data_IF_328335455965
#
_entry.id   IF_328335455965
#
_cell.length_a   1.000
_cell.length_b   1.000
_cell.length_c   1.000
_cell.angle_alpha   90.00
_cell.angle_beta   90.00
_cell.angle_gamma   90.00
#
_symmetry.space_group_name_H-M   'P 1'
#
loop_
_entity.id
_entity.type
_entity.pdbx_description
1 polymer ?
#
# COMPACT_ATOMS: atom_id res chain seq x y z
N UNK A 1 13.67 15.01 -15.25
CA UNK A 1 12.94 14.38 -14.05
C UNK A 1 11.51 14.01 -13.51
N UNK A 2 10.80 12.38 -14.01
CA UNK A 2 9.79 13.06 -14.26
C UNK A 2 8.88 13.38 -12.18
N UNK A 3 8.44 13.94 -12.21
CA UNK A 3 7.21 14.34 -10.80
C UNK A 3 7.09 13.56 -10.27
N UNK A 4 7.84 12.67 -9.34
CA UNK A 4 6.86 11.58 -8.60
C UNK A 4 5.65 12.79 -8.04
N UNK A 5 4.60 11.28 -8.45
CA UNK A 5 3.16 12.03 -7.84
C UNK A 5 2.93 11.20 -6.81
N UNK A 6 3.27 11.93 -5.49
CA UNK A 6 2.85 11.46 -4.20
C UNK A 6 1.44 11.11 -4.67
N UNK A 7 1.05 10.21 -4.27
CA UNK A 7 -0.62 9.79 -4.00
C UNK A 7 -0.75 9.31 -2.99
N UNK A 8 -2.08 10.14 -2.38
CA UNK A 8 -2.86 9.71 -1.05
C UNK A 8 -3.55 8.59 -1.44
N UNK A 9 -3.81 7.68 -0.99
CA UNK A 9 -4.93 6.86 -0.95
C UNK A 9 -5.54 6.40 0.41
N UNK A 10 -6.79 5.85 0.51
CA UNK A 10 -7.64 5.28 1.67
C UNK A 10 -7.90 3.81 1.42
N UNK A 11 -7.33 3.12 2.72
CA UNK A 11 -7.53 1.42 2.11
C UNK A 11 -8.71 1.36 2.91
N UNK A 12 -9.44 0.08 2.72
CA UNK A 12 -10.53 0.01 4.07
C UNK A 12 -9.81 -0.90 5.02
N UNK A 13 -10.84 -1.21 6.10
CA UNK A 13 -10.48 -2.16 7.18
C UNK A 13 -9.94 -3.82 6.48
N UNK A 14 -9.20 -4.61 7.13
CA UNK A 14 -8.89 -5.78 6.52
C UNK A 14 -7.90 -5.34 5.81
N UNK A 15 -7.11 -5.32 5.10
CA UNK A 15 -5.81 -4.78 4.24
C UNK A 15 -4.50 -4.84 4.67
N UNK A 16 -4.12 -5.64 4.43
CA UNK A 16 -2.20 -6.40 4.72
C UNK A 16 -1.91 -5.37 3.99
N UNK A 17 -0.31 -4.81 5.11
CA UNK A 17 0.19 -4.27 4.48
C UNK A 17 1.92 -4.38 5.44
N UNK A 18 2.68 -4.90 4.24
CA UNK A 18 3.67 -5.57 4.41
C UNK A 18 4.92 -4.32 4.63
N UNK A 19 5.78 -5.40 6.16
CA UNK A 19 7.33 -4.70 6.02
C UNK A 19 8.71 -5.08 5.07
N UNK A 20 7.79 -5.67 3.65
CA UNK A 20 9.26 -6.51 2.93
C UNK A 20 8.30 -6.35 1.67
N UNK A 21 9.25 -6.50 0.40
CA UNK A 21 8.49 -6.38 -0.91
C UNK A 21 7.59 -7.51 -1.21
N UNK A 22 7.72 -8.80 0.01
CA UNK A 22 7.33 -9.98 -0.58
C UNK A 22 6.34 -10.07 0.42
N UNK A 23 5.06 -11.03 0.08
CA UNK A 23 3.89 -11.26 0.81
C UNK A 23 4.11 -11.97 1.88
N UNK A 24 5.23 -13.11 1.57
CA UNK A 24 5.83 -13.74 2.93
C UNK A 24 6.68 -12.86 4.16
N UNK A 25 6.49 -11.86 4.18
CA UNK A 25 6.91 -10.53 5.03
C UNK A 25 5.86 -10.33 5.98
N UNK A 26 6.57 -10.19 7.27
CA UNK A 26 5.53 -9.63 8.54
C UNK A 26 4.38 -8.33 7.96
N UNK A 27 3.66 -8.18 8.07
CA UNK A 27 2.15 -7.37 8.00
C UNK A 27 1.55 -6.85 8.76
N UNK A 28 1.42 -5.63 8.79
CA UNK A 28 0.06 -5.28 9.54
C UNK A 28 -1.15 -4.80 8.76
N UNK A 29 -1.90 -5.49 9.47
CA UNK A 29 -3.40 -5.86 8.96
C UNK A 29 -3.95 -4.02 9.92
N UNK A 30 -5.11 -3.49 8.95
CA UNK A 30 -5.50 -2.49 9.14
C UNK A 30 -6.95 -2.57 9.52
N UNK A 31 -7.36 -1.80 10.62
CA UNK A 31 -8.36 -2.16 11.46
C UNK A 31 -9.43 -1.32 11.50
N UNK A 32 -9.50 0.07 10.82
CA UNK A 32 -10.49 1.28 10.69
C UNK A 32 -9.62 1.78 8.88
N UNK A 33 -10.10 2.39 8.19
CA UNK A 33 -10.05 2.93 7.06
C UNK A 33 -8.50 3.99 7.26
N UNK A 34 -8.23 3.39 6.52
CA UNK A 34 -6.21 3.53 6.34
C UNK A 34 -5.89 4.72 5.67
N UNK A 35 -5.10 5.68 6.18
CA UNK A 35 -4.74 6.58 4.77
C UNK A 35 -2.90 6.11 4.67
N UNK A 36 -2.33 6.01 3.19
CA UNK A 36 -1.54 5.61 2.87
C UNK A 36 -0.99 6.61 1.84
N UNK A 37 0.17 7.04 1.65
CA UNK A 37 0.87 8.05 1.18
C UNK A 37 1.81 6.64 0.33
N UNK A 38 1.86 7.06 -0.97
CA UNK A 38 2.41 6.41 -1.84
C UNK A 38 3.80 7.17 -2.55
N UNK A 39 5.16 6.73 -2.19
CA UNK A 39 5.91 7.63 -2.11
C UNK A 39 7.22 7.18 -2.99
N UNK A 40 6.81 5.66 -3.72
CA UNK A 40 7.44 5.44 -4.99
C UNK A 40 6.81 4.96 -6.03
N UNK A 41 7.50 4.56 -7.21
CA UNK A 41 6.87 3.60 -7.95
C UNK A 41 6.05 2.06 -7.54
N UNK A 42 5.06 1.41 -8.59
CA UNK A 42 5.18 0.26 -8.22
C UNK A 42 6.18 -0.37 -8.33
N UNK A 43 6.35 -1.35 -7.43
CA UNK A 43 7.83 -2.70 -7.51
C UNK A 43 6.91 -3.82 -7.54
N UNK A 44 7.59 -4.98 -8.00
CA UNK A 44 6.69 -6.26 -7.55
C UNK A 44 5.38 -6.22 -6.79
N UNK A 45 4.63 -5.79 -7.52
CA UNK A 45 3.05 -5.64 -7.51
C UNK A 45 3.24 -5.20 -6.03
N UNK A 46 3.60 -4.60 -5.59
CA UNK A 46 3.62 -3.62 -4.08
C UNK A 46 4.27 -2.36 -4.12
N UNK A 47 3.44 -1.24 -3.80
CA UNK A 47 3.33 0.71 -3.49
C UNK A 47 4.22 0.24 -2.72
N UNK A 48 5.17 1.14 -2.37
CA UNK A 48 5.91 1.27 -1.42
C UNK A 48 4.98 3.05 -0.55
N UNK A 49 4.94 2.54 0.60
CA UNK A 49 3.63 3.37 1.17
C UNK A 49 4.37 3.79 2.95
N UNK A 50 3.78 4.59 3.60
CA UNK A 50 3.67 5.38 4.34
C UNK A 50 2.26 5.31 5.02
N UNK A 51 2.15 4.78 6.61
CA UNK A 51 0.84 5.42 6.80
C UNK A 51 0.70 6.27 7.57
N UNK A 52 -0.22 7.16 6.64
CA UNK A 52 -0.76 8.91 7.92
C UNK A 52 -2.37 8.28 9.05
N UNK A 53 -1.56 8.59 10.12
CA UNK A 53 -2.43 8.32 11.32
C UNK A 53 -2.59 9.30 11.96
N UNK A 54 -3.68 10.42 12.21
CA UNK A 54 -4.00 11.49 12.51
C UNK A 54 -3.23 12.22 12.24
N UNK A 55 -3.64 12.61 10.86
CA UNK A 55 -3.45 13.69 10.00
C UNK A 55 -1.55 13.63 9.97
N UNK A 56 -0.66 12.50 10.38
CA UNK A 56 0.69 12.80 10.77
C UNK A 56 1.00 11.27 10.07
N UNK A 57 2.19 11.25 8.70
CA UNK A 57 3.07 10.66 8.24
C UNK A 57 3.73 9.79 9.37
N UNK A 58 3.35 8.39 9.32
CA UNK A 58 4.62 7.87 10.14
C UNK A 58 5.76 7.51 8.96
N UNK A 59 7.07 7.63 9.72
CA UNK A 59 8.27 7.44 8.61
C UNK A 59 8.66 5.73 8.33
N UNK A 60 7.67 5.08 9.13
CA UNK A 60 8.01 3.21 8.69
C UNK A 60 7.68 2.90 6.54
N UNK A 61 8.49 2.54 6.77
CA UNK A 61 8.71 2.02 5.03
C UNK A 61 8.00 0.95 4.70
N UNK A 62 6.41 0.57 4.43
CA UNK A 62 5.52 -0.67 4.15
C UNK A 62 5.51 -0.64 2.52
N UNK A 63 4.77 -1.54 2.30
CA UNK A 63 5.04 -1.93 0.92
C UNK A 63 2.92 -2.45 0.36
N UNK A 64 2.44 -1.60 0.16
CA UNK A 64 0.94 -2.15 -0.26
C UNK A 64 0.93 -2.97 -1.55
N UNK A 65 0.44 -4.14 -1.64
CA UNK A 65 0.26 -5.45 -2.39
C UNK A 65 -0.76 -4.74 -3.16
N UNK A 66 -0.91 -4.82 -4.42
CA UNK A 66 -2.36 -4.69 -5.16
C UNK A 66 -2.94 -6.26 -5.27
N UNK A 67 -3.84 -6.15 -5.19
CA UNK A 67 -5.00 -7.85 -5.13
C UNK A 67 -5.00 -8.14 -6.77
N UNK A 68 -4.81 -9.73 -6.68
CA UNK A 68 -3.92 -9.61 -8.03
C UNK A 68 -5.47 -9.80 -9.06
N UNK A 69 -4.83 -8.93 -10.37
CA UNK A 69 -5.86 -9.12 -11.52
C UNK A 69 -6.89 -10.17 -11.26
N UNK A 70 -8.55 -9.85 -11.27
CA UNK A 70 -9.63 -10.90 -11.07
C UNK A 70 -9.22 -11.84 -13.04
N UNK A 71 -8.64 -12.26 -13.18
CA UNK A 71 -9.13 -12.88 -14.58
C UNK A 71 -10.59 -12.52 -15.00
N UNK A 72 -9.95 -12.14 -16.19
CA UNK A 72 -11.50 -11.75 -17.61
C UNK A 72 -12.56 -12.83 -16.72
N UNK A 73 -13.65 -12.55 -16.94
CA UNK A 73 -14.84 -13.41 -16.34
C UNK A 73 -14.92 -14.06 -17.99
N UNK A 74 -15.04 -15.54 -17.92
CA UNK A 74 -15.48 -15.97 -19.77
C UNK A 74 -16.25 -15.58 -20.12
N UNK A 75 -16.58 -14.74 -21.06
CA UNK A 75 -17.38 -14.40 -21.49
C UNK A 75 -19.06 -15.92 -21.74
#
# INVERSE_FOLDING_TARGET
MPKMHEKIITVPPGVEINYGLTEDSDSVVTHSPTQLKIIGPLANGAYPVHIIEDGKERPELLFYHQPEPKPPRPE
#
